data_IF_944196364852
#
_entry.id   IF_944196364852
#
_cell.length_a   1.000
_cell.length_b   1.000
_cell.length_c   1.000
_cell.angle_alpha   90.00
_cell.angle_beta   90.00
_cell.angle_gamma   90.00
#
_symmetry.space_group_name_H-M   'P 1'
#
loop_
_entity.id
_entity.type
_entity.pdbx_description
1 polymer ?
#
# COMPACT_ATOMS: atom_id res chain seq x y z
N UNK A 1 2.32 28.89 -10.12
CA UNK A 1 2.74 27.69 -9.82
C UNK A 1 4.06 27.33 -9.96
N UNK A 2 5.04 26.63 -8.94
CA UNK A 2 5.96 26.12 -8.86
C UNK A 2 6.31 25.47 -9.77
N UNK A 3 7.33 24.93 -10.56
CA UNK A 3 7.98 23.73 -11.41
C UNK A 3 8.51 22.86 -10.17
N UNK A 4 8.45 21.54 -11.18
CA UNK A 4 9.27 20.70 -10.27
C UNK A 4 10.85 20.95 -9.37
N UNK A 5 11.43 21.57 -9.86
CA UNK A 5 12.29 22.11 -9.08
C UNK A 5 12.77 22.80 -8.34
N UNK A 6 12.03 23.60 -8.29
CA UNK A 6 11.30 24.99 -7.50
C UNK A 6 10.29 24.03 -5.84
N UNK A 7 9.95 22.65 -6.51
CA UNK A 7 9.05 22.39 -5.38
C UNK A 7 9.94 21.69 -4.28
N UNK A 8 11.00 20.49 -5.26
CA UNK A 8 12.13 19.86 -4.78
C UNK A 8 13.25 21.41 -3.25
N UNK A 9 13.78 22.45 -4.21
CA UNK A 9 14.41 23.22 -3.24
C UNK A 9 13.40 23.81 -2.14
N UNK A 10 12.32 24.04 -2.00
CA UNK A 10 11.32 24.12 -1.35
C UNK A 10 11.34 23.18 -0.36
N UNK A 11 11.42 21.99 -0.90
CA UNK A 11 11.30 20.65 -0.24
C UNK A 11 12.77 20.45 0.91
N UNK A 12 13.22 20.54 0.34
CA UNK A 12 15.10 20.37 0.92
C UNK A 12 15.06 21.45 1.70
N UNK A 13 14.55 22.93 1.45
CA UNK A 13 15.14 23.80 2.28
C UNK A 13 14.26 23.80 3.89
N UNK A 14 13.07 23.31 3.91
CA UNK A 14 11.77 23.04 4.91
C UNK A 14 13.08 21.87 5.57
N UNK A 15 13.00 20.74 4.67
CA UNK A 15 13.77 19.66 5.67
C UNK A 15 15.00 19.99 6.13
N UNK A 16 16.00 20.77 5.88
CA UNK A 16 17.26 21.45 6.63
C UNK A 16 16.72 22.37 7.68
N UNK A 17 15.79 23.12 7.54
CA UNK A 17 15.43 23.88 8.80
C UNK A 17 15.13 22.81 10.10
N UNK A 18 14.51 21.71 9.31
CA UNK A 18 13.49 21.14 10.25
C UNK A 18 14.77 20.48 11.43
N UNK A 19 15.82 19.88 10.61
CA UNK A 19 16.48 19.03 11.10
C UNK A 19 17.50 19.99 11.91
N UNK A 20 18.14 21.13 11.72
CA UNK A 20 18.73 22.31 12.16
C UNK A 20 18.14 22.50 13.57
N UNK A 21 16.92 22.72 13.80
CA UNK A 21 16.16 23.32 14.69
C UNK A 21 15.43 22.02 15.48
N UNK A 22 15.76 20.83 15.56
CA UNK A 22 14.56 19.95 16.56
C UNK A 22 16.21 18.60 16.54
N UNK A 23 16.99 18.58 15.76
CA UNK A 23 18.64 17.78 15.69
C UNK A 23 17.57 16.26 16.12
N UNK A 24 17.13 15.57 15.52
CA UNK A 24 16.34 14.35 15.99
C UNK A 24 17.56 13.43 16.33
N UNK A 25 17.08 12.42 17.36
CA UNK A 25 18.03 11.00 17.60
C UNK A 25 17.89 10.50 15.90
N UNK A 26 16.60 10.12 15.60
CA UNK A 26 16.51 9.49 14.74
C UNK A 26 15.28 10.28 13.43
N UNK A 27 15.77 10.24 12.51
CA UNK A 27 14.98 10.07 10.71
C UNK A 27 14.14 9.30 10.23
N UNK A 28 13.02 9.00 10.19
CA UNK A 28 12.57 8.27 9.45
C UNK A 28 12.20 8.81 8.13
N UNK A 29 12.48 8.65 6.88
CA UNK A 29 11.43 8.87 6.13
C UNK A 29 11.05 8.13 5.21
N UNK A 30 9.89 8.45 4.75
CA UNK A 30 8.89 7.46 3.57
C UNK A 30 9.26 7.66 2.65
N UNK A 31 9.50 6.86 1.46
CA UNK A 31 9.37 7.09 0.00
C UNK A 31 10.85 7.72 -0.25
N UNK A 32 11.07 9.00 0.22
CA UNK A 32 11.97 10.17 -0.10
C UNK A 32 12.58 10.38 -0.91
N UNK A 33 12.24 9.98 -2.21
CA UNK A 33 12.35 10.26 -3.86
C UNK A 33 12.62 11.43 -3.88
N UNK A 34 12.22 12.58 -3.10
CA UNK A 34 12.64 14.03 -3.06
C UNK A 34 13.42 14.75 -2.44
N UNK A 35 13.97 13.92 -1.43
CA UNK A 35 14.95 14.23 -0.90
C UNK A 35 16.73 14.00 -1.73
N UNK A 36 16.88 15.60 -0.77
CA UNK A 36 18.30 15.60 -1.75
C UNK A 36 19.22 14.47 -0.63
N UNK A 37 20.55 13.63 -1.17
CA UNK A 37 21.13 12.69 -0.49
C UNK A 37 21.99 13.37 0.29
N UNK A 38 22.80 14.67 0.38
CA UNK A 38 23.16 15.29 1.16
C UNK A 38 22.98 16.08 2.17
N UNK A 39 21.82 16.09 2.37
CA UNK A 39 20.92 16.34 3.50
C UNK A 39 20.85 15.07 4.62
N UNK A 40 20.81 14.17 4.04
CA UNK A 40 20.87 12.91 4.97
C UNK A 40 22.52 12.65 5.92
N UNK A 41 23.11 13.20 4.97
CA UNK A 41 24.73 12.98 5.34
C UNK A 41 25.12 13.74 6.18
N UNK A 42 24.35 15.29 5.76
CA UNK A 42 24.86 16.64 7.10
C UNK A 42 23.70 15.99 8.43
N UNK A 43 22.72 15.44 8.47
CA UNK A 43 22.06 15.00 9.50
C UNK A 43 22.82 14.03 10.47
N UNK A 44 23.25 12.75 9.84
CA UNK A 44 24.39 11.84 10.28
C UNK A 44 25.42 12.38 10.68
N UNK A 45 26.20 13.78 10.12
CA UNK A 45 27.04 14.40 10.78
C UNK A 45 26.37 15.20 12.29
N UNK A 46 25.62 14.83 12.02
CA UNK A 46 25.05 16.03 13.01
C UNK A 46 24.93 14.83 14.44
N UNK A 47 24.69 13.78 13.80
CA UNK A 47 24.74 12.41 15.04
C UNK A 47 23.06 11.60 14.69
N UNK A 48 22.24 12.21 14.15
CA UNK A 48 20.95 11.67 13.69
C UNK A 48 21.42 10.49 13.25
N UNK A 49 20.26 9.41 13.65
CA UNK A 49 20.03 7.90 12.43
C UNK A 49 19.40 8.43 11.39
N UNK A 50 19.65 8.01 10.54
CA UNK A 50 18.92 7.76 8.88
C UNK A 50 18.34 6.54 8.96
N UNK A 51 16.72 6.33 8.74
CA UNK A 51 16.00 5.44 8.70
C UNK A 51 15.65 5.74 7.35
N UNK A 52 15.04 4.74 6.32
CA UNK A 52 14.14 5.43 5.42
C UNK A 52 13.35 4.05 4.76
N UNK A 53 11.90 4.45 4.30
CA UNK A 53 10.99 3.73 4.61
C UNK A 53 10.83 3.14 2.81
N UNK A 54 11.46 2.40 2.43
CA UNK A 54 10.60 2.18 0.90
C UNK A 54 9.23 1.48 0.43
N UNK A 55 8.63 2.12 -0.15
CA UNK A 55 7.12 1.64 -0.61
C UNK A 55 6.86 1.44 -1.75
N UNK A 56 7.63 1.23 -2.52
CA UNK A 56 7.59 1.47 -3.48
C UNK A 56 8.32 -0.19 -4.43
N UNK A 57 9.07 -0.86 -3.85
CA UNK A 57 9.33 -1.85 -3.86
C UNK A 57 8.88 -3.31 -4.57
N UNK A 58 9.12 -3.74 -5.37
CA UNK A 58 10.01 -4.26 -6.07
C UNK A 58 9.84 -3.42 -7.15
N UNK A 59 8.86 -1.96 -7.87
CA UNK A 59 8.39 -1.55 -9.21
C UNK A 59 9.67 -0.39 -8.99
N UNK A 60 10.24 0.54 -8.19
CA UNK A 60 11.05 1.75 -8.14
C UNK A 60 11.99 1.45 -7.76
N UNK A 61 12.67 -0.04 -7.36
CA UNK A 61 13.96 -0.08 -6.59
C UNK A 61 14.95 0.28 -7.86
N UNK A 62 15.34 0.72 -8.93
CA UNK A 62 16.45 1.54 -8.90
C UNK A 62 16.65 3.12 -8.28
N UNK A 63 15.19 3.72 -8.44
CA UNK A 63 15.44 4.93 -7.89
C UNK A 63 15.02 4.68 -6.38
N UNK A 64 15.00 3.75 -5.64
CA UNK A 64 14.91 3.90 -3.93
C UNK A 64 16.91 3.32 -3.86
N UNK A 65 17.40 2.67 -4.44
CA UNK A 65 18.56 2.09 -4.34
C UNK A 65 19.99 3.83 -4.51
N UNK A 66 19.62 4.88 -5.43
CA UNK A 66 20.10 5.70 -5.57
C UNK A 66 20.11 6.73 -4.20
N UNK A 67 19.63 6.32 -3.39
CA UNK A 67 19.07 6.98 -1.99
C UNK A 67 19.44 5.83 -0.47
N UNK A 68 19.40 4.65 -0.95
CA UNK A 68 19.29 3.71 0.13
C UNK A 68 20.64 3.76 0.79
N UNK A 69 21.89 3.99 0.03
CA UNK A 69 23.20 3.96 0.81
C UNK A 69 23.46 5.11 1.94
N UNK A 70 23.04 6.04 2.20
CA UNK A 70 22.78 7.24 2.98
C UNK A 70 21.81 7.21 3.98
N UNK A 71 21.56 5.75 4.03
CA UNK A 71 20.67 5.26 5.28
C UNK A 71 21.35 4.42 6.10
N UNK A 72 21.30 4.63 7.69
CA UNK A 72 21.90 3.90 8.38
C UNK A 72 21.01 2.39 8.45
N UNK A 73 20.02 2.74 8.48
CA UNK A 73 18.52 1.26 8.18
C UNK A 73 17.53 1.41 6.89
N UNK A 74 17.99 1.00 6.18
CA UNK A 74 16.24 0.67 4.95
C UNK A 74 15.47 -0.23 5.41
N UNK A 75 14.69 -0.07 5.56
CA UNK A 75 13.35 -0.77 5.51
C UNK A 75 12.78 -0.99 4.29
N UNK A 76 12.46 -2.19 4.03
CA UNK A 76 11.79 -2.63 2.31
C UNK A 76 10.46 -3.36 2.32
N UNK A 77 9.25 -2.24 2.15
CA UNK A 77 8.07 -3.01 2.09
C UNK A 77 8.07 -4.28 1.22
N UNK A 78 9.30 -4.87 0.34
CA UNK A 78 9.05 -6.44 -0.47
C UNK A 78 10.23 -6.42 -0.57
N UNK A 79 10.92 -8.12 0.17
CA UNK A 79 11.97 -7.77 -0.07
C UNK A 79 12.37 -9.00 -1.36
N UNK A 80 11.77 -8.98 -2.54
CA UNK A 80 12.15 -9.37 -3.82
C UNK A 80 13.85 -9.12 -3.92
N UNK A 81 14.53 -7.74 -3.67
CA UNK A 81 15.36 -7.70 -4.30
C UNK A 81 16.27 -7.61 -3.16
N UNK A 82 15.77 -7.42 -1.59
CA UNK A 82 16.56 -6.87 -0.59
C UNK A 82 18.03 -7.33 -0.60
N UNK A 83 18.51 -8.41 -1.37
CA UNK A 83 19.90 -8.42 -1.32
C UNK A 83 20.42 -7.37 -1.92
N UNK A 84 20.43 -6.76 -2.97
CA UNK A 84 20.83 -5.44 -3.20
C UNK A 84 20.58 -4.05 -2.45
N UNK A 85 19.80 -4.19 -1.81
CA UNK A 85 19.90 -2.98 -0.61
C UNK A 85 20.51 -3.61 0.58
N UNK A 86 21.04 -4.44 0.97
CA UNK A 86 21.81 -4.98 1.75
C UNK A 86 23.50 -5.08 1.13
N UNK A 87 23.55 -4.92 -0.16
CA UNK A 87 24.65 -4.95 -0.24
C UNK A 87 25.26 -3.33 -0.35
N UNK A 88 24.36 -2.13 -0.14
CA UNK A 88 24.68 -1.20 0.09
C UNK A 88 24.56 -0.62 1.63
N UNK A 89 23.21 -0.93 2.16
CA UNK A 89 23.19 -0.65 3.91
C UNK A 89 22.97 -1.66 4.48
N UNK A 90 22.88 -1.36 5.71
CA UNK A 90 21.49 -2.55 6.55
C UNK A 90 19.98 -2.56 6.04
N UNK A 91 19.59 -3.81 5.73
CA UNK A 91 18.16 -3.39 5.42
C UNK A 91 17.41 -4.62 5.88
N UNK A 92 16.22 -4.19 6.15
CA UNK A 92 15.07 -5.14 6.84
C UNK A 92 14.04 -5.39 6.16
N UNK A 93 13.14 -6.13 5.88
CA UNK A 93 11.86 -6.32 5.63
C UNK A 93 11.10 -6.47 6.26
N UNK A 94 10.14 -4.57 5.99
CA UNK A 94 9.06 -4.29 6.81
C UNK A 94 7.67 -4.49 5.69
N UNK A 95 6.91 -5.21 6.01
CA UNK A 95 5.93 -5.66 5.51
C UNK A 95 4.96 -4.38 5.51
N UNK A 96 3.91 -4.33 4.73
CA UNK A 96 2.51 -3.25 5.40
C UNK A 96 2.20 -3.59 6.80
N UNK A 97 1.75 -2.59 6.92
CA UNK A 97 1.13 -2.10 8.17
C UNK A 97 -0.41 -2.05 8.35
N UNK A 98 -1.39 -1.86 9.27
CA UNK A 98 -2.50 -0.82 9.42
C UNK A 98 -2.26 -0.23 10.51
N UNK A 99 -3.54 0.56 10.42
CA UNK A 99 -3.53 1.74 11.50
C UNK A 99 -4.80 0.85 12.84
N UNK A 100 -4.93 0.54 13.61
CA UNK A 100 -6.18 0.40 14.55
C UNK A 100 -7.08 0.93 14.29
N UNK A 101 -6.51 2.70 15.15
CA UNK A 101 -7.47 3.55 15.27
C UNK A 101 -8.20 4.09 14.13
N UNK A 102 -7.71 3.46 12.89
CA UNK A 102 -8.75 3.92 11.63
C UNK A 102 -9.12 2.50 11.05
N UNK A 103 -8.49 1.65 10.76
CA UNK A 103 -9.42 0.22 10.26
C UNK A 103 -9.38 -0.89 11.06
N UNK A 104 -11.07 -0.53 11.41
CA UNK A 104 -11.33 -1.88 12.59
C UNK A 104 -12.61 -1.99 11.37
N UNK A 105 -13.65 -2.59 11.75
CA UNK A 105 -15.04 -2.92 11.76
C UNK A 105 -15.97 -1.89 12.44
N UNK A 106 -16.66 -1.34 11.75
CA UNK A 106 -17.84 -0.38 11.84
C UNK A 106 -18.83 -0.36 11.09
N UNK A 107 -20.12 0.55 11.51
CA UNK A 107 -20.96 0.61 10.58
C UNK A 107 -20.84 1.17 9.40
N UNK A 108 -22.00 0.17 8.46
CA UNK A 108 -21.86 0.90 6.72
C UNK A 108 -22.66 2.61 6.84
N UNK A 109 -22.13 3.19 6.02
CA UNK A 109 -22.20 4.07 5.50
C UNK A 109 -23.41 3.57 4.31
N UNK A 110 -24.67 4.15 4.63
CA UNK A 110 -26.07 4.10 3.96
C UNK A 110 -25.65 4.74 2.15
N UNK A 111 -25.05 5.38 2.40
CA UNK A 111 -24.55 5.85 1.03
C UNK A 111 -23.84 5.20 0.00
N UNK A 112 -22.69 4.94 0.63
CA UNK A 112 -21.88 3.61 0.63
C UNK A 112 -22.39 2.45 -0.13
N UNK A 113 -23.31 1.64 0.66
CA UNK A 113 -23.42 0.30 0.77
C UNK A 113 -23.64 -0.20 -0.50
N UNK A 114 -22.47 -1.21 -1.06
CA UNK A 114 -22.19 -1.84 -2.25
C UNK A 114 -22.24 -3.26 -2.63
N UNK A 115 -22.45 -3.58 -3.72
CA UNK A 115 -21.79 -5.42 -3.44
C UNK A 115 -20.50 -5.48 -4.20
N UNK A 116 -20.25 -4.46 -4.33
CA UNK A 116 -18.45 -4.93 -5.01
C UNK A 116 -17.80 -3.56 -4.45
N UNK A 117 -16.44 -3.04 -4.05
CA UNK A 117 -15.66 -2.22 -3.97
C UNK A 117 -14.39 -2.51 -4.60
N UNK A 118 -13.58 -1.56 -4.97
CA UNK A 118 -12.33 -1.46 -5.34
C UNK A 118 -12.28 0.12 -5.28
N UNK A 119 -10.92 0.38 -4.82
CA UNK A 119 -9.89 0.98 -4.36
C UNK A 119 -8.34 1.25 -4.53
N UNK A 120 -8.14 2.27 -5.83
CA UNK A 120 -7.01 2.43 -6.38
C UNK A 120 -6.84 3.07 -7.49
N UNK A 121 -5.44 3.43 -8.20
CA UNK A 121 -5.23 3.71 -9.40
C UNK A 121 -5.95 3.08 -10.37
N UNK A 122 -6.74 4.11 -10.96
CA UNK A 122 -6.83 2.60 -12.74
C UNK A 122 -5.56 3.55 -13.84
N UNK A 123 -4.80 2.59 -13.49
CA UNK A 123 -3.32 1.56 -14.52
C UNK A 123 -4.43 1.41 -15.15
N UNK A 124 -3.83 0.97 -16.73
CA UNK A 124 -4.24 0.36 -17.65
C UNK A 124 -4.56 -1.06 -17.85
N UNK A 125 -3.61 -2.01 -17.06
CA UNK A 125 -4.31 -3.05 -16.80
C UNK A 125 -5.29 -3.24 -16.10
N UNK A 126 -5.97 -2.01 -14.99
CA UNK A 126 -6.53 -2.63 -14.04
C UNK A 126 -7.79 -2.11 -15.11
N UNK A 127 -8.17 -1.12 -15.64
CA UNK A 127 -8.57 -0.86 -16.75
C UNK A 127 -9.43 -1.71 -17.71
N UNK A 128 -8.73 -2.49 -18.30
CA UNK A 128 -8.68 -3.70 -18.86
C UNK A 128 -9.17 -4.61 -18.21
N UNK A 129 -9.20 -4.80 -16.92
CA UNK A 129 -9.15 -6.22 -15.98
C UNK A 129 -10.62 -5.82 -15.67
N UNK A 130 -11.05 -4.54 -15.75
CA UNK A 130 -12.55 -4.52 -14.87
C UNK A 130 -13.44 -3.97 -16.15
N UNK A 131 -13.15 -4.04 -17.17
CA UNK A 131 -13.65 -3.85 -18.12
C UNK A 131 -14.26 -5.09 -18.79
N UNK A 132 -13.20 -6.08 -18.78
CA UNK A 132 -13.65 -7.37 -18.88
C UNK A 132 -14.27 -8.42 -17.76
N UNK A 133 -14.96 -7.31 -16.72
CA UNK A 133 -15.23 -8.31 -15.90
C UNK A 133 -16.76 -8.37 -15.78
N UNK A 134 -17.66 -9.76 -15.73
CA UNK A 134 -18.92 -9.59 -15.71
C UNK A 134 -19.55 -9.02 -14.59
N UNK A 135 -19.68 -7.74 -14.96
CA UNK A 135 -20.21 -6.72 -13.04
C UNK A 135 -21.96 -6.76 -13.35
N UNK A 136 -22.68 -7.23 -14.12
CA UNK A 136 -24.14 -7.62 -14.63
C UNK A 136 -24.44 -6.11 -13.70
N UNK A 137 -25.40 -6.23 -13.01
CA UNK A 137 -26.91 -5.13 -11.78
C UNK A 137 -25.79 -5.10 -11.09
N UNK A 138 -24.38 -5.43 -10.67
CA UNK A 138 -24.48 -5.21 -8.83
C UNK A 138 -24.17 -3.74 -9.03
N UNK A 139 -24.05 -3.44 -7.85
CA UNK A 139 -24.24 -2.21 -7.27
C UNK A 139 -22.36 -2.14 -7.13
N UNK A 140 -21.90 -1.42 -8.06
CA UNK A 140 -19.99 -1.48 -7.85
C UNK A 140 -19.76 0.04 -7.35
N UNK A 141 -18.78 -0.03 -6.58
CA UNK A 141 -18.32 1.13 -6.47
C UNK A 141 -16.63 1.32 -6.75
N UNK A 142 -15.99 2.06 -7.20
CA UNK A 142 -15.06 2.38 -8.21
C UNK A 142 -14.45 3.01 -7.11
N UNK A 143 -13.23 3.40 -6.50
CA UNK A 143 -12.34 4.58 -5.61
C UNK A 143 -11.20 4.86 -6.28
N UNK A 144 -10.53 5.82 -5.92
CA UNK A 144 -9.45 6.23 -6.19
C UNK A 144 -8.63 7.09 -7.07
N UNK A 145 -7.76 7.21 -7.84
CA UNK A 145 -7.64 8.16 -9.30
C UNK A 145 -7.81 7.43 -10.69
N UNK A 146 -9.20 7.67 -11.44
CA UNK A 146 -8.94 7.37 -12.63
C UNK A 146 -9.21 8.13 -14.11
N UNK A 147 -8.06 8.76 -13.57
CA UNK A 147 -7.99 10.11 -14.55
C UNK A 147 -7.95 9.38 -16.16
N UNK A 148 -6.96 8.29 -16.57
CA UNK A 148 -6.59 7.94 -17.50
C UNK A 148 -8.02 7.18 -18.05
N UNK A 149 -9.13 6.86 -17.62
CA UNK A 149 -10.32 6.04 -18.02
C UNK A 149 -11.02 7.23 -18.99
N UNK A 150 -10.99 6.18 -19.88
CA UNK A 150 -12.10 7.15 -21.11
C UNK A 150 -13.62 7.43 -20.84
N UNK A 151 -14.24 8.57 -21.45
CA UNK A 151 -15.33 9.19 -21.51
C UNK A 151 -16.48 7.70 -21.76
N UNK A 152 -16.35 6.61 -23.02
CA UNK A 152 -17.13 6.09 -23.19
C UNK A 152 -17.19 4.31 -22.39
N UNK A 153 -15.91 4.42 -21.96
CA UNK A 153 -15.40 3.40 -20.81
C UNK A 153 -16.93 2.87 -19.87
N UNK A 154 -17.17 1.92 -20.56
CA UNK A 154 -18.20 0.97 -19.33
C UNK A 154 -18.78 1.22 -17.83
N UNK A 155 -16.98 1.08 -17.19
CA UNK A 155 -16.53 1.17 -16.07
C UNK A 155 -17.13 2.54 -15.57
N UNK A 156 -16.80 4.12 -16.10
CA UNK A 156 -16.71 4.82 -15.88
C UNK A 156 -17.92 5.74 -14.64
N UNK A 157 -19.13 4.81 -15.03
CA UNK A 157 -20.22 4.90 -14.66
C UNK A 157 -20.43 4.78 -12.91
N UNK A 158 -19.21 3.39 -12.58
CA UNK A 158 -19.13 2.95 -11.33
C UNK A 158 -17.92 4.12 -10.05
N UNK A 159 -17.02 4.93 -11.21
CA UNK A 159 -16.70 5.62 -9.73
C UNK A 159 -17.31 7.00 -9.56
N UNK A 160 -17.47 6.89 -7.85
CA UNK A 160 -18.00 7.49 -6.96
C UNK A 160 -17.85 8.41 -7.00
N UNK A 161 -16.76 9.27 -7.44
CA UNK A 161 -16.66 10.77 -7.33
C UNK A 161 -15.54 11.51 -8.55
N UNK A 162 -15.21 12.59 -7.96
CA UNK A 162 -14.35 12.94 -9.59
C UNK A 162 -12.70 12.17 -9.90
N UNK A 163 -13.24 12.09 -10.85
CA UNK A 163 -12.09 11.13 -11.83
C UNK A 163 -10.66 11.11 -11.46
N UNK A 164 -10.23 12.06 -11.22
CA UNK A 164 -8.98 12.46 -10.88
C UNK A 164 -8.72 12.65 -9.63
N UNK A 165 -9.49 12.23 -8.44
CA UNK A 165 -9.20 12.40 -7.16
C UNK A 165 -8.91 11.34 -6.36
N UNK A 166 -7.89 11.52 -5.46
CA UNK A 166 -7.49 10.38 -4.81
C UNK A 166 -8.66 10.44 -3.40
N UNK A 167 -9.02 8.91 -2.85
CA UNK A 167 -9.42 8.94 -2.02
C UNK A 167 -8.75 9.07 -0.69
N UNK A 168 -8.84 9.77 0.12
CA UNK A 168 -8.10 9.83 1.59
C UNK A 168 -8.27 8.18 2.43
N UNK A 169 -7.37 7.65 3.86
CA UNK A 169 -8.01 6.76 4.15
C UNK A 169 -9.04 6.52 4.96
N UNK A 170 -9.51 7.86 5.48
CA UNK A 170 -11.23 7.90 6.02
C UNK A 170 -12.54 7.27 5.08
N UNK A 171 -12.16 7.92 4.14
CA UNK A 171 -13.14 7.53 2.59
C UNK A 171 -13.29 6.30 2.53
N UNK A 172 -11.95 5.58 2.31
CA UNK A 172 -11.39 4.39 2.04
C UNK A 172 -12.14 3.12 2.92
N UNK A 173 -12.08 3.38 3.92
CA UNK A 173 -12.33 2.19 5.00
C UNK A 173 -13.74 2.95 5.41
N UNK A 174 -14.11 3.90 5.02
CA UNK A 174 -16.11 4.08 5.00
C UNK A 174 -16.35 3.27 3.85
N UNK A 175 -16.04 3.17 2.74
CA UNK A 175 -16.17 2.19 1.46
C UNK A 175 -16.26 0.92 2.07
N UNK A 176 -15.16 0.91 2.73
CA UNK A 176 -14.69 -0.87 2.52
C UNK A 176 -15.57 -1.46 3.77
N UNK A 177 -16.44 -0.56 4.70
CA UNK A 177 -17.06 -1.41 6.07
C UNK A 177 -18.55 -0.91 5.32
N UNK A 178 -18.97 -0.29 4.11
CA UNK A 178 -19.68 -0.14 3.44
C UNK A 178 -19.95 -1.01 2.35
N UNK A 179 -19.18 -1.87 2.09
CA UNK A 179 -19.16 -3.15 0.89
C UNK A 179 -19.40 -4.70 1.45
N UNK A 180 -19.82 -5.22 0.75
CA UNK A 180 -19.65 -6.92 0.88
C UNK A 180 -18.20 -7.71 0.29
N UNK A 181 -17.94 -7.03 -0.92
CA UNK A 181 -16.83 -7.51 -1.21
C UNK A 181 -15.91 -6.58 -1.79
N UNK A 182 -14.74 -6.78 -1.53
CA UNK A 182 -13.54 -5.91 -2.24
C UNK A 182 -12.32 -6.56 -3.07
N UNK A 183 -11.88 -5.78 -3.19
CA UNK A 183 -10.78 -6.92 -4.18
C UNK A 183 -10.13 -6.00 -4.38
N UNK A 184 -8.78 -6.93 -4.35
CA UNK A 184 -7.12 -6.44 -4.56
C UNK A 184 -6.98 -6.98 -6.05
N UNK A 185 -5.75 -5.86 -6.49
CA UNK A 185 -5.58 -6.07 -8.13
C UNK A 185 -3.94 -5.39 -7.75
N UNK A 186 -2.96 -6.24 -7.86
CA UNK A 186 -1.74 -5.64 -8.21
C UNK A 186 -1.43 -4.99 -9.39
N UNK A 187 -0.94 -3.84 -9.33
CA UNK A 187 -0.09 -3.34 -10.78
C UNK A 187 0.37 -4.15 -11.26
N UNK A 188 -0.02 -3.97 -12.93
CA UNK A 188 0.82 -4.36 -14.24
C UNK A 188 2.28 -3.73 -14.44
N UNK A 189 2.10 -2.33 -14.22
CA UNK A 189 3.11 -1.56 -14.72
C UNK A 189 4.00 -1.54 -13.99
N UNK A 190 5.48 -1.74 -14.55
CA UNK A 190 6.92 -1.84 -14.08
C UNK A 190 7.83 -1.35 -15.28
N UNK A 191 8.87 -0.76 -14.75
CA UNK A 191 9.84 -0.81 -15.65
C UNK A 191 10.72 -1.96 -16.54
N UNK A 192 10.73 -3.32 -15.45
CA UNK A 192 11.05 -4.40 -16.31
C UNK A 192 10.08 -5.11 -15.63
N UNK A 193 9.48 -6.23 -17.00
CA UNK A 193 8.45 -7.28 -16.21
C UNK A 193 8.78 -8.36 -15.26
N UNK A 194 9.51 -8.48 -14.96
CA UNK A 194 10.27 -9.19 -13.51
C UNK A 194 9.81 -8.53 -12.47
N UNK A 195 9.75 -7.33 -12.43
CA UNK A 195 9.34 -6.89 -11.17
C UNK A 195 7.95 -6.52 -10.82
N UNK A 196 7.16 -7.08 -11.75
CA UNK A 196 5.49 -7.19 -11.60
C UNK A 196 5.59 -8.52 -10.53
N UNK A 197 6.23 -9.28 -9.91
CA UNK A 197 6.20 -10.86 -9.60
C UNK A 197 6.96 -10.07 -8.01
N UNK A 198 6.20 -8.87 -6.99
CA UNK A 198 6.71 -8.79 -5.75
C UNK A 198 6.05 -10.15 -4.95
N UNK A 199 6.80 -10.39 -3.87
CA UNK A 199 6.72 -11.23 -2.81
C UNK A 199 5.58 -10.65 -1.62
N UNK A 200 5.08 -9.65 -1.62
CA UNK A 200 4.70 -8.88 -0.44
C UNK A 200 3.51 -8.75 -0.64
N UNK A 201 2.20 -8.83 0.58
CA UNK A 201 0.67 -8.28 0.23
C UNK A 201 1.13 -6.78 0.23
N UNK A 202 -0.17 -6.67 -0.66
CA UNK A 202 -0.62 -5.04 -1.08
C UNK A 202 -0.98 -4.03 0.66
N UNK A 203 -1.15 -3.04 0.52
CA UNK A 203 -1.53 -2.05 2.04
C UNK A 203 -2.89 -2.60 1.87
N UNK A 204 -3.84 -2.51 0.84
CA UNK A 204 -5.19 -2.87 0.40
C UNK A 204 -5.37 -3.91 1.16
N UNK A 205 -4.41 -5.08 1.22
CA UNK A 205 -5.31 -6.39 1.25
C UNK A 205 -5.22 -6.33 3.26
N UNK A 206 -4.12 -5.76 3.54
CA UNK A 206 -4.01 -5.46 5.35
C UNK A 206 -5.00 -4.47 5.72
N UNK A 207 -5.30 -3.27 4.98
CA UNK A 207 -6.55 -2.23 5.21
C UNK A 207 -8.17 -2.92 5.48
N UNK A 208 -8.30 -3.84 4.39
CA UNK A 208 -9.43 -4.59 3.49
C UNK A 208 -9.98 -5.78 4.94
N UNK A 209 -8.90 -6.31 5.15
CA UNK A 209 -8.57 -7.61 6.26
C UNK A 209 -9.31 -6.53 7.48
N UNK A 210 -8.44 -5.91 8.02
CA UNK A 210 -8.25 -5.28 9.58
C UNK A 210 -9.81 -4.74 9.50
N UNK A 211 -10.21 -3.68 8.28
CA UNK A 211 -11.93 -3.51 8.65
C UNK A 211 -12.98 -4.44 8.60
N UNK A 212 -12.26 -5.64 8.15
CA UNK A 212 -13.60 -6.76 7.96
C UNK A 212 -14.05 -7.15 7.19
N UNK A 213 -13.58 -6.67 5.82
CA UNK A 213 -13.82 -6.79 4.59
C UNK A 213 -13.83 -8.33 4.14
N UNK A 214 -14.33 -9.11 3.21
CA UNK A 214 -14.29 -10.09 2.50
C UNK A 214 -14.07 -9.28 1.07
N UNK A 215 -12.61 -9.99 0.74
CA UNK A 215 -12.11 -9.60 -0.54
C UNK A 215 -11.01 -10.80 -1.07
N UNK A 216 -11.92 -10.86 -3.00
CA UNK A 216 -10.45 -11.27 -3.82
C UNK A 216 -9.71 -10.60 -4.11
N UNK A 217 -8.79 -11.98 -4.12
CA UNK A 217 -7.23 -10.96 -4.07
C UNK A 217 -6.45 -11.86 -5.22
N UNK A 218 -5.55 -11.10 -5.50
CA UNK A 218 -4.54 -11.69 -7.07
C UNK A 218 -3.52 -12.46 -6.25
N UNK A 219 -3.37 -13.58 -6.99
CA UNK A 219 -2.23 -14.42 -6.05
C UNK A 219 -0.57 -13.73 -5.30
N UNK A 220 0.05 -13.53 -4.62
CA UNK A 220 1.10 -13.14 -3.99
C UNK A 220 1.64 -14.25 -2.83
N UNK A 221 2.64 -14.87 -2.88
CA UNK A 221 3.16 -15.58 -2.15
C UNK A 221 3.06 -15.19 -0.67
N UNK A 222 3.24 -14.15 0.56
CA UNK A 222 2.98 -13.33 1.30
C UNK A 222 1.46 -13.69 1.62
N UNK A 223 0.66 -13.35 1.17
CA UNK A 223 -0.93 -13.25 0.80
C UNK A 223 -1.40 -14.55 1.07
N UNK A 224 -0.72 -15.66 0.11
CA UNK A 224 -1.14 -17.12 0.11
C UNK A 224 -1.02 -17.95 1.08
N UNK A 225 0.37 -17.47 2.28
CA UNK A 225 0.37 -17.77 3.42
C UNK A 225 -0.48 -17.08 4.35
N UNK A 226 -0.45 -15.98 4.45
CA UNK A 226 -1.26 -15.31 5.54
C UNK A 226 -3.00 -15.06 5.45
N UNK A 227 -3.54 -15.06 4.12
CA UNK A 227 -4.34 -15.07 3.51
C UNK A 227 -5.40 -16.02 3.07
N UNK A 228 -5.03 -17.21 3.36
CA UNK A 228 -5.23 -18.64 2.52
C UNK A 228 -6.57 -18.63 2.79
N UNK A 229 -7.42 -18.07 3.23
CA UNK A 229 -8.60 -18.32 3.57
C UNK A 229 -9.34 -17.54 2.61
N UNK A 230 -8.99 -16.35 2.40
CA UNK A 230 -9.55 -15.54 1.06
C UNK A 230 -9.19 -16.39 -0.48
N UNK A 231 -10.32 -15.93 -1.48
CA UNK A 231 -10.06 -16.92 -2.54
C UNK A 231 -9.29 -15.84 -3.39
N UNK A 232 -8.07 -16.30 -4.43
CA UNK A 232 -7.78 -16.04 -5.45
C UNK A 232 -8.35 -15.95 -6.86
N UNK A 233 -7.75 -15.34 -7.38
CA UNK A 233 -8.33 -15.39 -8.64
C UNK A 233 -7.57 -15.04 -10.28
N UNK A 234 -7.62 -15.73 -11.56
CA UNK A 234 -7.37 -15.77 -12.47
C UNK A 234 -7.71 -15.40 -13.69
N UNK A 235 -7.33 -13.57 -13.66
CA UNK A 235 -8.34 -13.06 -14.69
C UNK A 235 -9.94 -12.73 -14.27
N UNK A 236 -10.51 -11.65 -15.21
CA UNK A 236 -11.31 -11.02 -15.19
C UNK A 236 -13.06 -12.39 -15.07
N UNK A 237 -12.53 -13.44 -16.04
CA UNK A 237 -13.80 -14.07 -15.55
C UNK A 237 -14.10 -15.09 -14.70
N UNK A 238 -12.82 -15.88 -14.04
CA UNK A 238 -12.73 -16.49 -13.11
C UNK A 238 -13.08 -15.70 -11.71
N UNK A 239 -12.51 -14.04 -11.88
CA UNK A 239 -12.89 -12.83 -10.73
C UNK A 239 -14.46 -12.75 -10.72
N UNK A 240 -14.85 -13.24 -11.75
CA UNK A 240 -16.43 -12.74 -12.07
C UNK A 240 -17.51 -13.51 -11.30
N UNK A 241 -16.95 -14.82 -11.68
CA UNK A 241 -17.47 -15.86 -10.95
C UNK A 241 -17.45 -16.23 -10.05
N UNK A 242 -16.59 -16.22 -9.43
CA UNK A 242 -16.16 -16.00 -7.87
C UNK A 242 -16.79 -14.89 -6.80
N UNK A 243 -17.22 -13.54 -7.67
CA UNK A 243 -17.87 -12.42 -7.20
C UNK A 243 -19.22 -12.78 -6.93
N UNK A 244 -20.08 -13.14 -7.93
CA UNK A 244 -20.95 -13.83 -8.18
C UNK A 244 -21.56 -15.13 -7.09
N UNK A 245 -20.63 -15.93 -7.16
CA UNK A 245 -20.34 -17.47 -6.20
C UNK A 245 -20.63 -16.47 -4.88
N UNK A 246 -19.42 -15.63 -4.05
CA UNK A 246 -19.49 -15.14 -2.88
C UNK A 246 -20.74 -14.40 -2.35
N UNK A 247 -21.20 -13.56 -3.04
CA UNK A 247 -22.33 -12.67 -2.79
C UNK A 247 -23.50 -13.22 -2.57
N UNK A 248 -23.56 -15.11 -3.10
CA UNK A 248 -24.73 -16.00 -2.30
C UNK A 248 -24.15 -16.65 -1.57
N UNK A 249 -23.33 -16.27 -0.85
CA UNK A 249 -22.90 -17.57 0.30
C UNK A 249 -22.16 -16.29 1.44
N UNK A 250 -23.23 -15.80 2.11
CA UNK A 250 -22.83 -14.52 3.07
C UNK A 250 -22.25 -15.39 4.53
N UNK A 251 -22.39 -16.36 5.38
CA UNK A 251 -22.25 -16.79 6.26
C UNK A 251 -20.71 -17.46 5.99
N UNK A 252 -20.22 -18.14 4.97
CA UNK A 252 -18.72 -18.46 4.21
C UNK A 252 -17.89 -17.15 3.87
N UNK A 253 -18.59 -16.02 3.63
CA UNK A 253 -17.66 -14.96 3.49
C UNK A 253 -17.56 -13.97 4.94
N UNK A 254 -18.59 -13.65 5.69
CA UNK A 254 -18.15 -13.72 6.49
C UNK A 254 -17.29 -14.50 7.98
N UNK A 255 -17.08 -16.01 7.63
CA UNK A 255 -16.17 -16.42 8.27
C UNK A 255 -14.52 -16.56 8.00
N UNK A 256 -14.80 -16.19 6.60
CA UNK A 256 -13.49 -15.98 5.97
C UNK A 256 -12.98 -14.65 6.01
N UNK A 257 -13.82 -13.45 6.09
CA UNK A 257 -13.34 -12.47 6.41
C UNK A 257 -12.77 -11.96 8.28
N UNK A 258 -13.59 -12.64 9.05
CA UNK A 258 -12.73 -13.29 10.54
C UNK A 258 -11.68 -13.27 10.57
N UNK A 259 -11.55 -14.55 9.75
CA UNK A 259 -10.29 -15.45 9.93
C UNK A 259 -8.95 -14.30 9.17
N UNK A 260 -9.42 -14.32 8.38
CA UNK A 260 -8.55 -12.94 7.42
C UNK A 260 -7.92 -12.00 8.45
N UNK A 261 -9.14 -11.13 8.95
CA UNK A 261 -8.74 -9.94 9.82
C UNK A 261 -8.07 -10.36 11.19
N UNK A 262 -8.02 -12.12 11.78
CA UNK A 262 -7.46 -12.35 12.78
C UNK A 262 -5.73 -12.71 12.78
N UNK A 263 -5.49 -13.51 11.17
CA UNK A 263 -4.07 -13.67 10.42
C UNK A 263 -3.37 -12.43 10.16
N UNK A 264 -4.19 -11.56 10.15
CA UNK A 264 -3.35 -9.68 10.32
C UNK A 264 -3.26 -8.59 11.54
N UNK A 265 -3.84 -9.53 12.58
CA UNK A 265 -3.89 -9.03 14.16
C UNK A 265 -2.71 -7.88 14.48
N UNK A 266 -1.44 -8.66 14.60
CA UNK A 266 -0.18 -8.27 15.11
C UNK A 266 0.48 -7.50 14.21
N UNK A 267 0.11 -7.12 12.56
CA UNK A 267 0.70 -5.95 11.89
C UNK A 267 -0.10 -4.52 11.74
N UNK A 268 -0.31 -4.43 12.94
CA UNK A 268 -0.05 -2.82 13.08
C UNK A 268 0.93 -1.76 13.05
N UNK A 269 0.90 -0.75 12.52
CA UNK A 269 2.02 0.30 13.00
C UNK A 269 2.46 0.34 14.18
N UNK A 270 1.72 0.24 15.30
CA UNK A 270 2.43 0.46 16.50
C UNK A 270 3.28 -1.16 16.87
N UNK A 271 2.66 -1.98 16.21
CA UNK A 271 3.93 -3.34 16.35
C UNK A 271 4.95 -2.86 15.64
N UNK A 272 5.00 -2.50 14.42
CA UNK A 272 6.27 -2.07 13.40
C UNK A 272 7.23 -1.28 14.02
N UNK A 273 6.31 -0.26 14.48
CA UNK A 273 7.56 1.21 15.44
C UNK A 273 7.83 0.07 16.42
N UNK A 274 7.60 -0.63 17.06
CA UNK A 274 7.74 -1.29 18.61
C UNK A 274 8.97 -2.36 18.10
N UNK A 275 9.22 -3.01 17.09
CA UNK A 275 10.19 -3.44 16.46
C UNK A 275 11.25 -2.99 15.94
N UNK A 276 10.78 -1.58 15.49
CA UNK A 276 12.07 -0.84 14.84
C UNK A 276 13.19 -0.15 16.03
N UNK A 277 12.08 0.40 16.98
CA UNK A 277 12.37 0.62 18.47
C UNK A 277 13.84 -0.30 19.00
N UNK A 278 13.34 -1.79 18.93
CA UNK A 278 14.14 -2.57 19.16
C UNK A 278 15.68 -2.76 18.55
N UNK A 279 15.65 -2.46 17.44
CA UNK A 279 16.27 -2.94 16.12
C UNK A 279 17.63 -1.41 16.77
N UNK A 280 17.38 -0.68 17.13
CA UNK A 280 18.31 0.77 17.96
C UNK A 280 18.71 0.36 19.21
N UNK A 281 18.18 -0.77 19.91
CA UNK A 281 18.53 -0.70 21.24
C UNK A 281 19.60 -1.68 21.32
N UNK A 282 19.69 -2.45 20.17
CA UNK A 282 20.83 -3.51 20.07
C UNK A 282 21.98 -3.38 19.30
N UNK A 283 22.14 -2.18 18.95
CA UNK A 283 23.40 -1.63 18.24
C UNK A 283 23.78 -0.56 19.54
N UNK A 284 25.31 -1.00 19.52
CA UNK A 284 26.26 -0.15 20.96
C UNK A 284 26.85 1.23 19.78
N UNK A 285 26.19 2.68 20.44
CA UNK A 285 26.55 3.67 19.89
C UNK A 285 28.04 4.08 19.72
N UNK A 286 28.72 3.60 18.26
CA UNK A 286 29.77 3.68 18.66
C UNK A 286 29.85 5.57 18.36
N UNK A 287 30.94 6.00 19.91
CA UNK A 287 31.09 7.22 19.80
C UNK A 287 32.25 7.55 19.71
#
# INVERSE_FOLDING_TARGET
VLDADQVKQFAADRLAATLYKTRPDVMLAVSAFFTDPRLLDQARNYGTRIVLLHTESPYEDERQLSIAAHADLNLLNDPTNIERFEAVAQTVWAPHAYRPSLHYPGPADPDLVCDFSFVGTGFPSRMEFFEAMDLGDLNVKLGGNWQQLTEDSPIRRHVIHRIDYCMDNTETVDLYRSSKIGLNLYRREADADHLIWGVSMGPREVEMAATGLFFLRDPRPESDEVLHMLPTFVGAEDASEKLHWWLRHDGLREEAARQARAAIADRTFTAHAKKLLRLFDRQPVTI
#
